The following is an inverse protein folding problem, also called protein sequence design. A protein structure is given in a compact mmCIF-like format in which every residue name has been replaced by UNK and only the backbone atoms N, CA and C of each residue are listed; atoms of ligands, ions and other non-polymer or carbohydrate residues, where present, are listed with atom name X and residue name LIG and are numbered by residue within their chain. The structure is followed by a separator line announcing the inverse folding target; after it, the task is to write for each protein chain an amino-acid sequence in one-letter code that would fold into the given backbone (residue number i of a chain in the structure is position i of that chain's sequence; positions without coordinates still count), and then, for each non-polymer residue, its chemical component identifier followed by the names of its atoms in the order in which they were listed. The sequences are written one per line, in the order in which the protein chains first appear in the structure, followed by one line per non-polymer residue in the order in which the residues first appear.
data_IF_315271995659
#
_entry.id   IF_315271995659
#
_cell.length_a   1.000
_cell.length_b   1.000
_cell.length_c   1.000
_cell.angle_alpha   90.00
_cell.angle_beta   90.00
_cell.angle_gamma   90.00
#
_symmetry.space_group_name_H-M   'P 1'
#
loop_
_entity.id
_entity.type
_entity.pdbx_description
1 polymer ?
#
# COMPACT_ATOMS: atom_id res chain seq x y z
N UNK A 1 4.24 7.14 13.59
CA UNK A 1 3.69 6.68 12.02
C UNK A 1 4.94 7.40 11.50
N UNK A 2 5.09 6.43 10.51
CA UNK A 2 6.57 6.72 9.24
C UNK A 2 5.73 7.18 7.87
N UNK A 3 6.14 8.54 8.03
CA UNK A 3 6.02 9.69 6.90
C UNK A 3 6.91 9.39 5.43
N UNK A 4 8.13 8.57 6.32
CA UNK A 4 9.20 8.55 4.86
C UNK A 4 8.50 7.76 3.32
N UNK A 5 10.21 7.42 2.59
CA UNK A 5 9.69 6.93 1.20
C UNK A 5 9.22 5.24 1.92
N UNK A 6 8.61 4.99 0.74
CA UNK A 6 7.83 3.60 0.61
C UNK A 6 9.76 2.40 0.81
N UNK A 7 9.56 1.75 1.67
CA UNK A 7 10.65 0.15 1.17
C UNK A 7 10.36 -1.14 1.12
N UNK A 8 11.16 -1.32 -0.22
CA UNK A 8 10.47 -2.29 -0.31
C UNK A 8 10.09 -3.70 0.34
N UNK A 9 10.69 -3.65 1.46
CA UNK A 9 9.76 -4.92 2.52
C UNK A 9 8.06 -4.58 2.91
N UNK A 10 7.82 -2.72 2.94
CA UNK A 10 6.79 -2.00 3.19
C UNK A 10 6.14 -2.33 2.02
N UNK A 11 6.28 -2.52 0.74
CA UNK A 11 5.69 -2.42 -0.33
C UNK A 11 5.46 -3.99 -0.55
N UNK A 12 5.89 -4.77 -0.59
CA UNK A 12 5.64 -6.20 -0.66
C UNK A 12 4.98 -6.74 0.03
N UNK A 13 4.44 -5.94 1.32
CA UNK A 13 3.89 -5.94 2.52
C UNK A 13 2.36 -5.49 1.92
N UNK A 14 2.09 -4.45 1.60
CA UNK A 14 0.91 -3.90 0.63
C UNK A 14 0.48 -4.45 -0.50
N UNK A 15 1.75 -5.28 -1.50
CA UNK A 15 1.00 -6.18 -2.72
C UNK A 15 0.47 -7.49 -2.11
N UNK A 16 1.03 -8.12 -0.82
CA UNK A 16 0.36 -8.95 -0.51
C UNK A 16 -0.71 -8.72 0.34
N UNK A 17 -1.47 -7.79 0.97
CA UNK A 17 -2.62 -7.05 1.50
C UNK A 17 -3.28 -7.42 0.33
N UNK A 18 -2.89 -6.26 -0.81
CA UNK A 18 -3.65 -6.18 -2.04
C UNK A 18 -3.87 -7.33 -2.56
N UNK A 19 -3.10 -8.65 -2.94
CA UNK A 19 -3.89 -9.90 -3.28
C UNK A 19 -4.56 -10.67 -2.00
N UNK A 20 -4.49 -10.23 -0.89
CA UNK A 20 -5.56 -11.24 0.18
C UNK A 20 -6.69 -10.40 0.28
N UNK A 21 -7.04 -8.97 0.18
CA UNK A 21 -8.30 -8.09 0.90
C UNK A 21 -8.38 -7.18 -0.46
N UNK A 22 -8.02 -7.27 -1.46
CA UNK A 22 -8.17 -6.02 -2.82
C UNK A 22 -7.97 -4.33 -2.15
N UNK A 23 -8.81 -3.59 -2.51
CA UNK A 23 -9.04 -2.31 -1.98
C UNK A 23 -9.05 -1.62 -0.97
N UNK A 24 -9.38 -3.14 0.47
CA UNK A 24 -10.33 -3.08 1.82
C UNK A 24 -8.79 -2.14 2.40
N UNK A 25 -8.52 -1.20 2.42
CA UNK A 25 -6.73 -0.03 2.47
C UNK A 25 -6.94 -0.37 4.02
N UNK A 26 -7.65 -0.40 5.17
CA UNK A 26 -7.96 -0.72 6.35
C UNK A 26 -7.07 -1.74 6.51
N UNK A 27 -7.99 -3.40 6.16
CA UNK A 27 -6.86 -4.28 6.06
C UNK A 27 -5.82 -4.33 5.62
N UNK A 28 -5.36 -3.79 4.45
CA UNK A 28 -3.82 -3.72 3.67
C UNK A 28 -2.93 -2.86 4.37
N UNK A 29 -3.60 -1.72 5.33
CA UNK A 29 -2.87 -1.04 6.44
C UNK A 29 -2.29 -1.68 7.35
N UNK A 30 -3.12 -2.12 7.97
CA UNK A 30 -3.34 -3.72 9.13
C UNK A 30 -1.66 -4.68 8.56
N UNK A 31 -1.77 -5.12 7.45
CA UNK A 31 -0.50 -6.44 6.96
C UNK A 31 0.45 -5.40 6.72
N UNK A 32 0.54 -4.03 6.10
CA UNK A 32 1.66 -3.38 6.66
C UNK A 32 2.10 -3.16 8.00
N UNK A 33 1.61 -2.57 8.39
CA UNK A 33 1.57 -2.17 10.20
C UNK A 33 2.56 -0.73 10.44
N UNK A 34 3.05 -0.56 9.35
CA UNK A 34 4.16 0.56 9.66
C UNK A 34 3.51 1.90 9.11
N UNK A 35 2.32 1.90 8.10
CA UNK A 35 1.81 3.01 7.47
C UNK A 35 0.32 2.83 7.91
N UNK A 36 -0.44 3.90 7.52
CA UNK A 36 -1.74 4.35 8.17
C UNK A 36 -2.71 3.78 6.31
N UNK A 37 -3.91 4.12 6.78
CA UNK A 37 -4.74 3.43 5.69
C UNK A 37 -4.64 4.64 4.76
N UNK A 38 -4.73 5.78 4.81
CA UNK A 38 -4.56 7.13 4.42
C UNK A 38 -3.10 7.01 3.36
N UNK A 39 -2.30 6.57 4.09
CA UNK A 39 -0.98 6.86 3.81
C UNK A 39 -0.80 5.30 2.68
N UNK A 40 -1.71 4.48 2.89
CA UNK A 40 -1.77 3.14 1.88
C UNK A 40 -2.62 3.89 1.06
N UNK A 41 -3.89 4.98 1.00
CA UNK A 41 -4.18 5.10 -0.24
C UNK A 41 -3.91 5.46 -1.16
N UNK A 42 -3.30 6.95 -0.94
CA UNK A 42 -2.23 8.04 -1.75
C UNK A 42 -1.04 6.87 -2.20
N UNK A 43 -0.36 6.10 -1.89
CA UNK A 43 0.62 5.09 -2.34
C UNK A 43 -0.38 3.85 -3.14
N UNK A 44 -1.66 3.79 -3.39
CA UNK A 44 -2.23 2.63 -4.42
C UNK A 44 -2.47 3.68 -5.20
N UNK A 45 -2.61 4.66 -5.43
CA UNK A 45 -3.44 5.73 -6.49
C UNK A 45 -2.31 6.03 -7.16
N UNK A 46 -0.88 5.94 -6.82
CA UNK A 46 0.41 6.08 -7.40
C UNK A 46 0.62 5.28 -8.24
N UNK A 47 0.47 3.67 -7.61
CA UNK A 47 1.15 2.17 -7.92
C UNK A 47 0.07 1.75 -9.18
N UNK A 48 -1.08 2.27 -8.96
CA UNK A 48 -2.53 2.06 -10.18
C UNK A 48 -1.74 3.13 -11.23
N UNK A 49 -1.87 4.85 -11.14
CA UNK A 49 -1.59 4.99 -12.15
C UNK A 49 -0.14 4.94 -12.99
N UNK A 50 0.59 4.08 -12.19
CA UNK A 50 1.64 4.06 -12.90
C UNK A 50 1.73 2.45 -13.81
N UNK A 51 0.77 1.45 -13.12
CA UNK A 51 0.25 0.38 -13.48
C UNK A 51 -0.61 0.47 -15.28
N UNK A 52 -1.51 1.48 -14.96
CA UNK A 52 -2.10 1.77 -16.25
C UNK A 52 -1.35 2.60 -17.41
N UNK A 53 -0.27 3.33 -17.31
CA UNK A 53 0.66 3.63 -18.20
C UNK A 53 1.90 2.83 -18.96
N UNK A 54 1.94 1.37 -18.00
CA UNK A 54 2.64 0.11 -18.75
C UNK A 54 1.86 -0.53 -19.50
#
# INVERSE_FOLDING_TARGET
EKTGRWTDEEHTRFLHGLELFGKKWTKVADVVGSRTTVQVRSHAQKYFQKLEKD
#
